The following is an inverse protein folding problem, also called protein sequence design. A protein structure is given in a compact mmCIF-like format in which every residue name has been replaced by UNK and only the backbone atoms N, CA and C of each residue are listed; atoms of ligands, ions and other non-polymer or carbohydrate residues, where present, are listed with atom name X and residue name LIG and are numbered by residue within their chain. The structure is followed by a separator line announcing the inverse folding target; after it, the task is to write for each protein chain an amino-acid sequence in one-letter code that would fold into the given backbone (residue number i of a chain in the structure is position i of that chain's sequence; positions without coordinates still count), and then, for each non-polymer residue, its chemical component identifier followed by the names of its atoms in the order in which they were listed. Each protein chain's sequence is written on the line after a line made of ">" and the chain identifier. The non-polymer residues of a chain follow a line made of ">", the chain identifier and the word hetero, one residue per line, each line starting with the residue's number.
data_IF_919704246868
#
_entry.id   IF_919704246868
#
_cell.length_a   1.000
_cell.length_b   1.000
_cell.length_c   1.000
_cell.angle_alpha   90.00
_cell.angle_beta   90.00
_cell.angle_gamma   90.00
#
_symmetry.space_group_name_H-M   'P 1'
#
loop_
_entity.id
_entity.type
_entity.pdbx_description
1 polymer ?
#
# COMPACT_ATOMS: atom_id res chain seq x y z
N UNK A 1 -58.85 1.50 -37.12
CA UNK A 1 -57.91 0.46 -36.58
C UNK A 1 -56.85 0.62 -35.74
N UNK A 2 -56.62 0.26 -34.84
CA UNK A 2 -55.00 0.08 -34.19
C UNK A 2 -54.51 -1.20 -33.92
N UNK A 3 -53.11 -0.90 -33.46
CA UNK A 3 -52.29 -1.85 -33.09
C UNK A 3 -51.48 -2.97 -34.08
N UNK A 4 -50.25 -2.65 -33.59
CA UNK A 4 -49.33 -3.32 -33.00
C UNK A 4 -48.50 -5.12 -33.02
N UNK A 5 -47.31 -4.82 -33.30
CA UNK A 5 -46.60 -5.60 -32.60
C UNK A 5 -46.94 -6.62 -32.12
N UNK A 6 -45.57 -8.19 -32.61
CA UNK A 6 -45.29 -9.02 -31.88
C UNK A 6 -44.65 -9.70 -33.28
N UNK A 7 -43.21 -10.15 -33.26
CA UNK A 7 -42.50 -10.86 -32.13
C UNK A 7 -42.36 -12.15 -32.85
N UNK A 8 -41.24 -12.25 -33.43
CA UNK A 8 -40.24 -13.77 -33.95
C UNK A 8 -39.08 -13.40 -32.93
N UNK A 9 -38.91 -13.76 -31.77
CA UNK A 9 -37.75 -13.87 -30.91
C UNK A 9 -37.16 -15.21 -32.03
N UNK A 10 -35.96 -15.13 -31.52
CA UNK A 10 -34.51 -15.91 -31.44
C UNK A 10 -33.48 -16.22 -32.16
N UNK A 11 -32.13 -15.97 -30.83
CA UNK A 11 -30.80 -16.31 -30.46
C UNK A 11 -30.03 -15.87 -31.51
N UNK A 12 -29.55 -14.43 -31.03
CA UNK A 12 -27.74 -14.84 -30.37
C UNK A 12 -27.40 -13.85 -29.13
N UNK A 13 -27.55 -14.43 -28.21
CA UNK A 13 -26.58 -14.13 -27.19
C UNK A 13 -25.28 -15.22 -27.28
N UNK A 14 -24.52 -14.12 -27.41
CA UNK A 14 -23.11 -13.87 -26.59
C UNK A 14 -21.87 -12.68 -27.71
N UNK A 15 -21.53 -11.23 -26.81
CA UNK A 15 -20.60 -10.92 -27.03
C UNK A 15 -20.47 -9.61 -25.77
N UNK A 16 -20.82 -9.74 -24.72
CA UNK A 16 -20.12 -8.74 -23.96
C UNK A 16 -19.53 -9.09 -22.84
N UNK A 17 -18.04 -8.72 -22.94
CA UNK A 17 -17.01 -9.23 -22.26
C UNK A 17 -15.57 -9.01 -23.22
N UNK A 18 -15.84 -8.51 -24.26
CA UNK A 18 -14.03 -8.36 -24.78
C UNK A 18 -13.14 -6.93 -23.84
N UNK A 19 -12.05 -7.91 -23.12
CA UNK A 19 -11.21 -6.67 -22.43
C UNK A 19 -10.96 -5.77 -22.86
N UNK A 20 -11.24 -4.75 -22.42
CA UNK A 20 -10.73 -3.38 -22.35
C UNK A 20 -9.18 -3.35 -21.77
N UNK A 21 -8.09 -4.12 -22.17
CA UNK A 21 -7.07 -4.03 -21.81
C UNK A 21 -6.68 -2.98 -22.80
N UNK A 22 -6.90 -2.10 -22.61
CA UNK A 22 -6.31 -0.53 -23.08
C UNK A 22 -4.60 -1.01 -22.72
N UNK A 23 -3.69 -0.81 -24.16
CA UNK A 23 -2.43 -1.68 -24.16
C UNK A 23 -1.57 -0.39 -23.57
N UNK A 24 -1.90 1.35 -24.03
CA UNK A 24 -1.00 2.59 -23.47
C UNK A 24 -2.01 2.57 -22.30
N UNK A 25 -2.16 2.48 -21.05
CA UNK A 25 -2.43 2.83 -19.90
C UNK A 25 -2.54 4.15 -19.66
N UNK A 26 -4.26 4.40 -19.68
CA UNK A 26 -4.56 5.96 -19.67
C UNK A 26 -5.68 6.34 -18.84
N UNK A 27 -5.39 5.51 -17.70
CA UNK A 27 -5.89 5.67 -16.14
C UNK A 27 -7.70 6.20 -16.20
N UNK A 28 -8.42 5.40 -16.77
CA UNK A 28 -9.74 6.49 -16.59
C UNK A 28 -10.97 5.07 -16.27
N UNK A 29 -9.96 4.47 -15.21
CA UNK A 29 -10.86 3.87 -14.67
C UNK A 29 -11.20 4.23 -12.79
N UNK A 30 -10.99 5.70 -12.79
CA UNK A 30 -10.99 6.21 -11.61
C UNK A 30 -12.21 6.78 -11.40
N UNK A 31 -12.79 7.22 -11.12
CA UNK A 31 -14.26 7.63 -10.83
C UNK A 31 -15.42 7.17 -9.46
N UNK A 32 -14.81 5.90 -8.66
CA UNK A 32 -15.64 5.84 -7.31
C UNK A 32 -14.72 5.67 -6.34
N UNK A 33 -15.68 6.14 -5.18
CA UNK A 33 -14.94 6.30 -3.65
C UNK A 33 -14.22 5.02 -3.55
N UNK A 34 -15.66 3.86 -4.17
CA UNK A 34 -15.51 2.64 -3.34
C UNK A 34 -13.53 2.28 -4.52
N UNK A 35 -13.36 2.52 -5.39
CA UNK A 35 -12.57 2.42 -6.15
C UNK A 35 -10.65 2.87 -5.61
N UNK A 36 -10.70 4.13 -4.74
CA UNK A 36 -9.54 4.95 -4.15
C UNK A 36 -8.98 4.29 -2.93
N UNK A 37 -10.31 3.53 -2.11
CA UNK A 37 -9.67 2.54 -1.17
C UNK A 37 -9.58 1.27 -1.45
N UNK A 38 -9.87 0.99 -2.37
CA UNK A 38 -9.50 -0.19 -3.10
C UNK A 38 -8.01 -0.47 -4.00
N UNK A 39 -7.57 1.28 -4.38
CA UNK A 39 -6.33 1.65 -4.73
C UNK A 39 -5.35 1.44 -3.74
N UNK A 40 -5.50 1.81 -2.42
CA UNK A 40 -4.87 2.08 -1.63
C UNK A 40 -4.33 0.56 -0.70
N UNK A 41 -5.34 0.24 -0.90
CA UNK A 41 -5.10 -1.67 -0.50
C UNK A 41 -4.06 -2.18 -1.19
N UNK A 42 -4.01 -2.10 -2.49
CA UNK A 42 -3.53 -3.14 -3.60
C UNK A 42 -2.22 -2.64 -3.72
N UNK A 43 -2.24 -0.80 -3.22
CA UNK A 43 -0.73 0.03 -3.34
C UNK A 43 -0.15 -0.92 -1.84
N UNK A 44 -0.62 -0.97 -0.87
CA UNK A 44 0.26 -1.29 0.21
C UNK A 44 0.60 -2.79 0.40
N UNK A 45 -0.50 -3.57 -0.91
CA UNK A 45 -0.11 -5.12 -0.97
C UNK A 45 0.97 -5.36 -1.90
N UNK A 46 1.42 -4.09 -2.69
CA UNK A 46 2.16 -4.27 -3.41
C UNK A 46 1.87 -4.67 -5.51
N UNK A 47 0.50 -4.63 -5.47
CA UNK A 47 0.26 -5.55 -6.62
C UNK A 47 0.68 -5.06 -7.42
N UNK A 48 1.09 -3.75 -7.95
CA UNK A 48 1.72 -3.34 -8.99
C UNK A 48 2.89 -3.79 -8.87
N UNK A 49 3.53 -4.03 -8.21
CA UNK A 49 5.02 -4.94 -7.76
C UNK A 49 4.70 -6.56 -7.98
N UNK A 50 3.91 -6.43 -7.68
CA UNK A 50 3.09 -8.45 -7.99
C UNK A 50 3.49 -8.50 -9.63
N UNK A 51 2.43 -7.89 -9.95
CA UNK A 51 1.94 -7.80 -11.43
C UNK A 51 3.41 -7.52 -12.63
N UNK A 52 4.03 -6.78 -12.28
CA UNK A 52 4.91 -6.59 -12.51
C UNK A 52 6.38 -6.99 -12.31
N UNK A 53 6.66 -8.46 -11.42
CA UNK A 53 7.27 -8.95 -11.11
C UNK A 53 7.98 -9.93 -12.36
N UNK A 54 8.61 -10.17 -12.89
CA UNK A 54 9.07 -11.40 -13.90
C UNK A 54 10.37 -11.46 -13.76
N UNK A 55 11.08 -12.38 -14.49
CA UNK A 55 12.30 -12.86 -14.58
C UNK A 55 13.21 -11.85 -15.46
N UNK A 56 14.12 -11.10 -15.05
CA UNK A 56 14.59 -9.89 -15.43
C UNK A 56 14.22 -8.58 -15.12
N UNK A 57 12.70 -8.91 -14.39
CA UNK A 57 12.32 -7.23 -13.97
C UNK A 57 13.18 -7.09 -13.08
N UNK A 58 13.84 -5.58 -12.69
CA UNK A 58 14.34 -5.00 -11.94
C UNK A 58 14.13 -5.29 -10.77
N UNK A 59 14.75 -5.52 -9.60
CA UNK A 59 14.94 -5.42 -8.05
C UNK A 59 13.72 -4.12 -7.53
N UNK A 60 12.87 -4.27 -6.96
CA UNK A 60 11.80 -3.08 -6.48
C UNK A 60 11.56 -3.69 -4.78
N UNK A 61 11.26 -2.48 -3.93
CA UNK A 61 10.93 -2.82 -2.93
C UNK A 61 9.95 -1.79 -2.24
N UNK A 62 9.00 -2.04 -1.96
CA UNK A 62 8.14 -0.75 -1.15
C UNK A 62 7.82 -1.34 0.33
N UNK A 63 8.48 -0.12 1.30
CA UNK A 63 8.07 -0.59 2.62
C UNK A 63 7.41 0.41 3.72
N UNK A 64 6.06 0.12 3.90
CA UNK A 64 4.76 0.94 4.00
C UNK A 64 5.21 0.94 5.73
N UNK A 65 5.43 2.05 6.35
CA UNK A 65 4.85 2.34 8.33
C UNK A 65 3.73 2.30 8.39
N UNK A 66 2.72 1.95 9.14
CA UNK A 66 1.24 2.61 9.48
C UNK A 66 1.99 3.34 10.73
N UNK A 67 1.95 4.65 11.38
CA UNK A 67 2.31 4.72 12.58
C UNK A 67 0.92 5.60 13.09
N UNK A 68 -0.45 4.78 12.91
CA UNK A 68 -1.78 4.58 13.10
C UNK A 68 -2.04 5.96 12.38
N UNK A 69 -3.37 5.30 11.36
CA UNK A 69 -3.90 6.24 10.17
C UNK A 69 -4.25 7.53 10.44
N UNK A 70 -4.26 8.80 10.12
CA UNK A 70 -4.73 9.91 10.36
C UNK A 70 -3.22 10.70 10.89
N UNK A 71 -2.38 10.06 11.97
CA UNK A 71 -1.07 10.46 12.49
C UNK A 71 -0.63 10.60 11.95
N UNK A 72 0.55 9.07 10.61
CA UNK A 72 1.56 9.54 9.84
C UNK A 72 1.77 7.87 9.12
N UNK A 73 1.85 8.17 7.61
CA UNK A 73 2.26 7.31 7.04
C UNK A 73 3.53 7.59 6.81
N UNK A 74 3.79 6.73 6.20
CA UNK A 74 5.78 6.67 5.68
C UNK A 74 5.37 5.36 4.72
N UNK A 75 5.82 5.57 3.54
CA UNK A 75 6.25 4.97 2.38
C UNK A 75 7.61 4.63 2.10
N UNK A 76 8.33 3.74 1.68
CA UNK A 76 9.65 3.81 0.94
C UNK A 76 9.67 2.78 -0.17
N UNK A 77 9.92 3.75 -1.51
CA UNK A 77 10.43 2.72 -2.49
C UNK A 77 11.54 2.91 -2.74
N UNK A 78 11.98 1.29 -2.94
CA UNK A 78 13.53 1.32 -3.50
C UNK A 78 13.87 0.70 -5.06
N UNK A 79 14.05 0.99 -5.77
CA UNK A 79 14.42 0.71 -6.89
C UNK A 79 16.04 1.24 -7.29
N UNK A 80 16.54 0.08 -7.31
CA UNK A 80 18.01 -0.07 -7.41
C UNK A 80 18.82 0.52 -6.25
N UNK A 81 19.54 1.63 -6.79
CA UNK A 81 20.38 2.22 -5.32
C UNK A 81 19.05 3.32 -5.14
N UNK A 82 17.90 4.33 -5.91
CA UNK A 82 17.37 4.89 -5.79
C UNK A 82 16.17 4.75 -4.63
N UNK A 83 16.19 5.54 -3.57
CA UNK A 83 15.19 5.66 -2.41
C UNK A 83 14.37 6.80 -2.30
N UNK A 84 12.81 6.52 -2.88
CA UNK A 84 12.30 7.47 -3.01
C UNK A 84 11.10 7.29 -1.35
N UNK A 85 11.41 8.09 -0.35
CA UNK A 85 10.41 8.45 0.62
C UNK A 85 9.53 9.45 0.32
N UNK A 86 8.18 8.86 1.06
CA UNK A 86 6.90 9.65 1.59
C UNK A 86 6.36 10.22 2.90
N UNK A 87 6.07 10.87 3.27
CA UNK A 87 5.26 11.29 4.50
C UNK A 87 3.79 11.71 4.70
N UNK A 88 2.99 10.88 4.91
CA UNK A 88 2.00 11.34 4.86
C UNK A 88 1.57 11.58 6.26
N UNK A 89 1.25 12.56 6.64
CA UNK A 89 0.67 13.59 7.61
C UNK A 89 -0.86 14.18 7.47
N UNK A 90 -1.54 14.37 8.71
CA UNK A 90 -3.05 15.09 8.35
C UNK A 90 -3.43 14.60 7.46
N UNK A 91 -4.11 13.67 7.49
CA UNK A 91 -4.86 12.58 6.93
C UNK A 91 -6.53 13.39 6.45
N UNK A 92 -6.75 14.18 7.72
CA UNK A 92 -7.94 14.78 8.45
C UNK A 92 -9.21 14.87 7.31
N UNK A 93 -9.45 14.36 6.23
CA UNK A 93 -10.34 14.42 5.28
C UNK A 93 -10.83 13.06 5.22
N UNK A 94 -11.98 12.75 4.86
CA UNK A 94 -13.04 11.32 4.21
C UNK A 94 -12.46 11.38 3.31
N UNK A 95 -12.96 10.54 2.29
CA UNK A 95 -12.36 10.05 1.25
C UNK A 95 -12.71 11.09 -0.26
N UNK A 96 -13.36 12.12 0.31
CA UNK A 96 -13.27 13.08 -0.86
C UNK A 96 -11.98 14.03 -1.50
N UNK A 97 -11.27 13.24 -2.66
CA UNK A 97 -10.03 13.84 -2.93
C UNK A 97 -10.11 14.18 -4.36
N UNK A 98 -10.19 15.36 -4.61
CA UNK A 98 -10.29 15.74 -5.98
C UNK A 98 -8.98 15.23 -6.89
N UNK A 99 -9.10 14.67 -8.22
CA UNK A 99 -8.16 14.00 -9.07
C UNK A 99 -7.68 15.34 -10.12
N UNK A 100 -6.50 15.82 -9.58
CA UNK A 100 -5.70 16.60 -10.86
C UNK A 100 -5.39 15.63 -11.90
N UNK A 101 -5.61 15.14 -13.30
CA UNK A 101 -4.75 14.66 -14.14
C UNK A 101 -3.82 14.66 -14.12
N UNK A 102 -2.65 13.49 -14.17
CA UNK A 102 -1.31 13.41 -14.58
C UNK A 102 -0.47 12.57 -13.15
N UNK A 103 -0.55 11.49 -12.96
CA UNK A 103 0.55 10.91 -11.61
C UNK A 103 0.29 11.13 -9.96
N UNK A 104 -0.49 12.25 -10.00
CA UNK A 104 -0.55 12.36 -8.26
C UNK A 104 -1.44 11.48 -7.63
N UNK A 105 -1.07 9.89 -7.19
CA UNK A 105 -1.68 9.53 -6.63
C UNK A 105 -2.49 9.66 -5.15
N UNK A 106 -1.72 10.41 -4.41
CA UNK A 106 -1.68 11.02 -3.34
C UNK A 106 -2.23 12.58 -3.05
N UNK A 107 -2.98 12.95 -4.40
CA UNK A 107 -3.85 14.51 -3.59
C UNK A 107 -4.86 14.57 -2.49
N UNK A 108 -4.93 15.71 -2.11
CA UNK A 108 -4.67 16.75 -1.51
C UNK A 108 -4.23 16.60 -0.09
N UNK A 109 -3.46 15.21 0.19
CA UNK A 109 -2.50 14.92 1.58
C UNK A 109 -1.02 16.03 1.44
N UNK A 110 -0.79 16.29 2.89
CA UNK A 110 0.23 17.39 3.25
C UNK A 110 1.57 16.00 2.65
N UNK A 111 1.50 15.42 1.53
CA UNK A 111 2.67 14.40 0.82
C UNK A 111 3.99 14.73 0.69
N UNK A 112 4.94 14.82 2.04
CA UNK A 112 6.49 15.48 1.93
C UNK A 112 6.92 13.96 0.91
N UNK A 113 7.88 14.37 0.17
CA UNK A 113 8.68 13.70 -0.84
C UNK A 113 10.02 14.39 -0.86
N UNK A 114 10.64 13.20 -0.27
CA UNK A 114 12.16 12.74 -0.56
C UNK A 114 12.97 12.07 -1.53
N UNK A 115 13.81 12.37 -2.01
CA UNK A 115 14.75 11.20 -3.03
C UNK A 115 15.98 10.99 -2.55
N UNK A 116 16.84 9.91 -2.46
CA UNK A 116 17.86 10.03 -1.93
C UNK A 116 18.92 8.68 -2.46
N UNK A 117 19.65 8.94 -3.35
CA UNK A 117 20.41 7.60 -3.91
C UNK A 117 21.29 6.76 -2.88
N UNK A 118 21.56 5.54 -2.51
CA UNK A 118 22.25 4.87 -1.48
C UNK A 118 23.21 4.50 -2.06
N UNK A 119 23.98 4.33 -1.30
CA UNK A 119 25.61 4.22 -1.43
C UNK A 119 25.55 2.10 -1.47
N UNK A 120 26.53 1.67 -1.68
CA UNK A 120 26.78 -0.01 -2.11
C UNK A 120 26.32 -0.37 -0.15
N UNK A 121 27.23 0.43 0.88
CA UNK A 121 26.78 -0.65 2.13
C UNK A 121 25.93 0.09 2.61
N UNK A 122 25.02 1.06 2.53
CA UNK A 122 23.80 1.35 3.22
C UNK A 122 22.18 0.33 2.44
N UNK A 123 22.92 0.25 0.93
CA UNK A 123 21.69 -1.04 0.35
C UNK A 123 22.13 -2.42 0.79
N UNK A 124 23.55 -2.28 1.28
CA UNK A 124 23.94 -4.29 1.77
C UNK A 124 23.34 -3.72 2.74
N UNK A 125 23.58 -2.93 3.99
CA UNK A 125 22.65 -2.92 4.86
C UNK A 125 21.49 -3.44 5.96
N UNK A 126 20.77 -2.42 4.46
CA UNK A 126 19.39 -2.58 4.22
C UNK A 126 18.77 -3.84 4.10
N UNK A 127 19.20 -4.32 2.92
CA UNK A 127 18.92 -5.79 2.65
C UNK A 127 19.25 -6.73 3.47
N UNK A 128 20.22 -6.46 4.33
CA UNK A 128 20.34 -7.86 5.57
C UNK A 128 19.22 -7.50 6.93
N UNK A 129 19.12 -6.44 6.95
CA UNK A 129 17.79 -6.09 8.04
C UNK A 129 16.61 -6.33 7.21
N UNK A 130 16.62 -6.24 6.13
CA UNK A 130 14.98 -6.76 5.51
C UNK A 130 15.24 -8.09 5.51
N UNK A 131 16.26 -9.09 5.13
CA UNK A 131 16.43 -10.40 4.84
C UNK A 131 16.04 -11.06 6.58
N UNK A 132 16.89 -10.50 7.54
CA UNK A 132 17.07 -10.86 8.86
C UNK A 132 15.07 -10.94 9.70
N UNK A 133 14.83 -9.84 9.02
CA UNK A 133 13.44 -9.70 9.41
C UNK A 133 12.25 -10.37 8.78
N UNK A 134 12.66 -11.00 7.58
CA UNK A 134 11.68 -11.80 6.91
C UNK A 134 11.64 -11.22 6.25
N UNK A 135 11.48 -10.23 5.30
CA UNK A 135 11.02 -9.05 4.41
C UNK A 135 10.79 -9.59 3.39
N UNK A 136 11.26 -11.28 3.32
CA UNK A 136 11.23 -11.48 1.55
C UNK A 136 10.81 -12.51 1.57
N UNK A 137 10.38 -13.13 2.52
CA UNK A 137 9.42 -14.75 3.11
C UNK A 137 7.77 -14.83 2.15
N UNK A 138 7.44 -15.67 2.43
CA UNK A 138 6.06 -15.45 1.83
C UNK A 138 5.29 -14.62 2.47
N UNK A 139 3.76 -14.19 2.03
CA UNK A 139 2.78 -13.80 3.11
C UNK A 139 2.87 -14.32 4.44
N UNK A 140 2.52 -13.26 5.31
CA UNK A 140 1.80 -13.57 7.18
C UNK A 140 0.18 -14.38 6.91
N UNK A 141 -0.20 -14.82 6.06
CA UNK A 141 -1.54 -15.40 5.98
C UNK A 141 -1.83 -15.53 7.41
N UNK A 142 -3.26 -14.90 7.73
CA UNK A 142 -4.35 -15.23 8.75
C UNK A 142 -4.34 -13.86 9.43
N UNK A 143 -3.49 -12.95 8.65
CA UNK A 143 -2.98 -11.76 9.97
C UNK A 143 -3.55 -10.40 8.96
N UNK A 144 -4.16 -9.51 10.00
CA UNK A 144 -5.36 -7.94 9.46
C UNK A 144 -4.36 -7.15 10.08
N UNK A 145 -4.15 -6.05 8.93
CA UNK A 145 -3.75 -4.52 9.49
C UNK A 145 -4.75 -3.89 9.46
N UNK A 146 -4.62 -3.37 11.11
CA UNK A 146 -5.51 -2.21 11.21
C UNK A 146 -5.27 -1.22 11.10
N UNK A 147 -6.18 -0.34 10.35
CA UNK A 147 -5.80 1.47 10.68
C UNK A 147 -4.77 2.15 11.93
N UNK A 148 -5.87 1.54 12.69
CA UNK A 148 -5.79 2.38 14.55
C UNK A 148 -4.09 1.98 14.71
N UNK A 149 -3.37 1.09 14.11
CA UNK A 149 -2.33 0.06 15.04
C UNK A 149 -1.09 0.38 14.23
N UNK A 150 -0.13 0.55 15.17
CA UNK A 150 1.38 -0.01 14.12
C UNK A 150 1.70 -1.17 13.54
N UNK A 151 2.01 -0.81 12.11
CA UNK A 151 2.16 -1.86 11.28
C UNK A 151 3.44 -1.89 10.59
N UNK A 152 4.17 -2.60 9.89
CA UNK A 152 4.81 -2.30 9.16
C UNK A 152 4.55 -3.30 7.28
N UNK A 153 4.26 -3.34 6.08
CA UNK A 153 4.52 -3.65 5.29
C UNK A 153 5.28 -4.00 4.29
N UNK A 154 6.09 -5.19 3.58
CA UNK A 154 7.31 -5.06 2.63
C UNK A 154 6.37 -5.62 1.24
N UNK A 155 6.32 -5.08 0.16
CA UNK A 155 6.11 -5.74 -1.18
C UNK A 155 7.60 -5.83 -2.04
N UNK A 156 7.66 -6.86 -2.19
CA UNK A 156 9.13 -7.04 -2.73
C UNK A 156 8.89 -7.77 -4.56
N UNK A 157 9.72 -7.36 -5.30
CA UNK A 157 10.36 -7.94 -6.35
C UNK A 157 11.79 -8.19 -5.99
N UNK A 158 12.09 -9.47 -6.29
CA UNK A 158 14.05 -9.95 -6.20
C UNK A 158 14.18 -10.75 -6.98
N UNK A 159 14.90 -10.75 -8.34
CA UNK A 159 15.27 -11.43 -8.92
C UNK A 159 14.34 -12.28 -10.18
N UNK A 160 12.75 -11.58 -9.79
CA UNK A 160 11.98 -12.12 -10.54
C UNK A 160 10.64 -13.12 -9.29
N UNK A 161 11.24 -13.03 -8.63
CA UNK A 161 10.40 -13.78 -7.28
C UNK A 161 9.86 -12.54 -6.63
N UNK A 162 8.24 -12.60 -6.63
CA UNK A 162 7.43 -11.81 -5.72
C UNK A 162 7.34 -12.05 -3.97
N UNK A 163 7.65 -11.38 -3.40
CA UNK A 163 7.33 -11.62 -1.87
C UNK A 163 6.55 -10.28 -0.60
N UNK A 164 5.75 -10.62 0.07
CA UNK A 164 5.30 -10.11 1.07
C UNK A 164 5.12 -10.59 2.45
N UNK A 165 5.27 -9.07 3.37
CA UNK A 165 5.36 -9.45 4.36
C UNK A 165 4.92 -8.64 5.30
N UNK A 166 3.70 -8.63 6.30
CA UNK A 166 3.44 -7.81 7.45
C UNK A 166 3.82 -8.25 8.78
N UNK A 167 3.99 -7.10 9.49
CA UNK A 167 4.25 -6.87 10.71
C UNK A 167 3.53 -5.88 11.75
N UNK A 168 2.50 -6.39 12.33
CA UNK A 168 1.51 -6.00 13.21
C UNK A 168 2.37 -5.98 14.61
N UNK A 169 1.95 -4.79 14.84
CA UNK A 169 2.59 -4.74 16.46
C UNK A 169 1.74 -5.08 17.39
N UNK A 170 2.40 -5.59 18.74
CA UNK A 170 2.09 -6.37 19.89
C UNK A 170 2.19 -7.95 19.32
N UNK A 171 2.95 -8.62 18.21
CA UNK A 171 3.40 -9.59 17.92
C UNK A 171 4.82 -10.06 17.76
N UNK A 172 5.80 -11.00 17.55
CA UNK A 172 6.96 -11.50 18.02
C UNK A 172 7.40 -11.26 16.36
N UNK A 173 6.50 -11.20 15.51
CA UNK A 173 7.33 -10.67 14.19
C UNK A 173 7.57 -9.07 14.08
N UNK A 174 6.93 -8.44 14.75
CA UNK A 174 6.88 -6.63 14.79
C UNK A 174 8.22 -6.68 15.49
N UNK A 175 8.17 -7.57 16.60
CA UNK A 175 9.70 -7.22 17.73
C UNK A 175 11.03 -7.76 17.21
N UNK A 176 10.81 -8.58 15.75
CA UNK A 176 12.06 -8.96 15.08
C UNK A 176 12.12 -8.28 13.83
N UNK A 177 11.56 -6.73 13.89
CA UNK A 177 11.83 -5.84 13.27
C UNK A 177 13.22 -5.52 13.23
N UNK A 178 14.33 -5.68 12.13
CA UNK A 178 15.45 -4.99 12.02
C UNK A 178 15.68 -3.64 11.40
N UNK A 179 14.88 -3.93 10.36
CA UNK A 179 15.30 -2.86 9.27
C UNK A 179 14.52 -1.39 9.64
N UNK A 180 13.80 -1.38 10.67
CA UNK A 180 13.38 0.35 10.46
C UNK A 180 14.27 1.20 11.18
N UNK A 181 15.21 1.13 12.29
CA UNK A 181 16.26 2.17 12.56
C UNK A 181 17.46 2.58 11.04
N UNK A 182 17.83 1.29 10.82
CA UNK A 182 18.55 1.62 9.21
C UNK A 182 17.80 2.44 8.65
N UNK A 183 16.30 2.21 8.17
CA UNK A 183 15.22 2.45 7.36
C UNK A 183 15.72 4.17 7.59
N UNK A 184 15.05 4.06 8.79
CA UNK A 184 14.35 5.65 9.08
C UNK A 184 16.76 6.53 9.39
N UNK A 185 17.17 5.69 9.69
CA UNK A 185 18.70 6.51 9.62
C UNK A 185 18.92 7.11 7.96
N UNK A 186 18.25 6.36 6.98
CA UNK A 186 18.79 6.57 5.48
C UNK A 186 17.39 7.69 5.22
N UNK A 187 16.59 7.83 6.07
CA UNK A 187 15.15 8.87 5.65
C UNK A 187 15.74 10.11 6.02
N UNK A 188 15.52 10.90 4.21
CA UNK A 188 15.92 12.48 4.45
C UNK A 188 15.32 13.25 5.32
N UNK A 189 14.41 12.95 5.80
CA UNK A 189 13.00 13.34 6.41
C UNK A 189 12.55 13.50 7.85
N UNK A 190 13.98 12.13 8.18
CA UNK A 190 13.59 11.78 9.64
C UNK A 190 13.49 12.76 11.23
N UNK A 191 14.61 13.78 10.58
CA UNK A 191 14.72 14.60 11.45
C UNK A 191 13.86 15.78 11.28
N UNK A 192 13.29 16.30 10.67
CA UNK A 192 11.87 17.22 10.53
C UNK A 192 11.12 16.88 10.43
N UNK A 193 10.35 15.69 10.44
CA UNK A 193 9.47 14.73 10.51
C UNK A 193 9.82 13.50 11.45
N UNK A 194 9.88 13.40 12.20
CA UNK A 194 10.13 12.12 13.12
C UNK A 194 9.18 10.68 13.09
N UNK A 195 9.32 9.94 12.44
CA UNK A 195 8.53 8.71 13.01
C UNK A 195 8.14 8.62 14.12
N UNK A 196 7.01 8.56 14.31
CA UNK A 196 6.15 7.96 15.83
C UNK A 196 6.75 6.91 16.59
N UNK A 197 7.20 6.56 17.30
CA UNK A 197 7.47 5.63 18.02
C UNK A 197 6.27 4.61 18.09
N UNK A 198 6.40 3.82 18.10
CA UNK A 198 5.12 2.43 18.59
C UNK A 198 4.59 2.57 19.39
N UNK A 199 3.74 2.53 19.76
CA UNK A 199 3.31 2.41 21.16
C UNK A 199 1.55 2.23 21.42
N UNK A 200 1.16 1.61 22.67
CA UNK A 200 -0.33 1.12 22.78
C UNK A 200 -1.45 1.84 22.58
N UNK A 201 -1.90 1.85 21.24
CA UNK A 201 -3.04 2.84 20.88
C UNK A 201 -4.28 2.15 22.01
N UNK A 202 -4.86 3.50 22.73
CA UNK A 202 -6.09 3.01 23.98
C UNK A 202 -7.13 2.81 22.95
N UNK A 203 -6.84 1.40 22.67
CA UNK A 203 -8.51 0.48 21.69
C UNK A 203 -9.57 1.10 22.64
N UNK A 204 -10.31 1.75 21.97
CA UNK A 204 -11.71 2.19 22.72
C UNK A 204 -11.80 1.62 24.15
N UNK A 205 -11.86 2.55 25.26
CA UNK A 205 -12.81 2.07 26.28
C UNK A 205 -14.52 2.02 25.85
N UNK A 206 -15.33 0.97 26.11
CA UNK A 206 -16.22 1.27 26.09
C UNK A 206 -17.13 2.37 26.53
N UNK A 207 -17.50 2.85 25.63
CA UNK A 207 -18.07 3.82 25.85
C UNK A 207 -17.47 5.64 25.71
N UNK A 208 -16.13 5.73 24.95
CA UNK A 208 -15.44 6.50 24.61
C UNK A 208 -15.80 6.41 23.25
N UNK A 209 -16.37 7.43 22.40
CA UNK A 209 -15.76 7.62 21.10
C UNK A 209 -15.57 8.46 21.11
N UNK A 210 -14.21 8.27 20.24
CA UNK A 210 -12.70 8.95 19.69
C UNK A 210 -13.25 9.45 18.59
N UNK A 211 -13.31 11.34 18.60
CA UNK A 211 -13.41 12.12 17.81
C UNK A 211 -12.72 11.89 16.62
N UNK A 212 -12.30 10.58 16.69
CA UNK A 212 -11.70 10.34 15.29
C UNK A 212 -12.23 10.51 13.83
N UNK A 213 -11.68 11.70 13.10
CA UNK A 213 -12.79 11.88 11.77
C UNK A 213 -12.02 11.05 10.45
N UNK A 214 -11.21 10.04 10.70
CA UNK A 214 -10.72 8.93 9.95
C UNK A 214 -12.09 7.60 9.63
N UNK A 215 -12.02 7.21 8.64
CA UNK A 215 -12.85 5.63 8.19
C UNK A 215 -11.69 4.79 8.79
N UNK A 216 -12.06 4.00 9.89
CA UNK A 216 -11.37 2.96 10.32
C UNK A 216 -11.15 1.96 9.42
N UNK A 217 -10.42 0.47 9.04
CA UNK A 217 -9.81 -0.18 8.20
C UNK A 217 -9.54 -0.98 8.53
N UNK A 218 -9.71 -2.42 8.19
CA UNK A 218 -8.49 -3.54 8.15
C UNK A 218 -8.23 -4.02 6.70
N UNK A 219 -7.28 -4.52 6.60
CA UNK A 219 -6.43 -5.18 5.69
C UNK A 219 -6.25 -6.14 6.43
N UNK A 220 -6.68 -7.81 5.70
CA UNK A 220 -6.87 -8.84 5.53
C UNK A 220 -5.65 -9.39 4.63
N UNK A 221 -4.65 -10.20 5.14
CA UNK A 221 -3.88 -11.12 4.68
C UNK A 221 -4.03 -12.37 4.32
N UNK A 222 -3.56 -12.76 3.35
CA UNK A 222 -4.30 -13.86 2.13
C UNK A 222 -2.43 -14.82 1.58
N UNK A 223 -2.54 -15.54 1.41
CA UNK A 223 -1.19 -16.39 0.54
C UNK A 223 -1.02 -15.74 -0.78
N UNK A 224 -1.32 -15.00 -1.21
CA UNK A 224 -0.85 -13.51 -2.54
C UNK A 224 -1.01 -12.40 -2.37
N UNK A 225 -0.90 -12.48 -0.42
CA UNK A 225 -0.87 -10.88 -0.50
C UNK A 225 -2.08 -10.38 0.45
N UNK A 226 -2.44 -9.37 0.48
CA UNK A 226 -3.73 -8.51 0.91
C UNK A 226 -4.99 -9.40 0.47
N UNK A 227 -5.92 -9.87 0.95
CA UNK A 227 -7.05 -9.84 0.31
C UNK A 227 -7.76 -8.39 0.21
N UNK A 228 -8.54 -8.23 -0.09
CA UNK A 228 -9.66 -7.23 -0.52
C UNK A 228 -11.44 -7.65 -0.98
#
# INVERSE_FOLDING_TARGET
>A
MTRLWRAVLAAAVTMLGACTADPNGDGREIEAPIGRSFYWFRYIGGADIRDACAAGAPDRTRIVYNAVWGEQVRIYEIVGPRMTSRVLTDMAVGLNLEISSTGDLLGPWKARKADRVLNAAEMRQLDQALSASGGYGPPAINRDLRSEEFWWSVASCRNGRWGYAAYDFQTDGFARVRFAEPLFALDPMARQLPPPPPRKTLGERPGQESKQTHSKWRLAIGANGPRY
#
